data_IF_390181348656
#
_entry.id   IF_390181348656
#
_cell.length_a   1.000
_cell.length_b   1.000
_cell.length_c   1.000
_cell.angle_alpha   90.00
_cell.angle_beta   90.00
_cell.angle_gamma   90.00
#
_symmetry.space_group_name_H-M   'P 1'
#
loop_
_entity.id
_entity.type
_entity.pdbx_description
1 polymer ?
#
# COMPACT_ATOMS: atom_id res chain seq x y z
N UNK A 1 4.08 -19.37 5.24
CA UNK A 1 3.78 -18.33 5.15
C UNK A 1 2.78 -17.47 4.35
N UNK A 2 2.39 -19.06 3.72
CA UNK A 2 0.76 -18.40 2.47
C UNK A 2 -0.60 -18.41 3.58
N UNK A 3 -0.42 -19.21 5.16
CA UNK A 3 -1.61 -18.69 5.71
C UNK A 3 -1.36 -17.50 6.54
N UNK A 4 -0.48 -16.45 6.64
CA UNK A 4 -0.37 -14.96 7.08
C UNK A 4 -1.17 -14.59 5.90
N UNK A 5 -0.93 -14.51 4.32
CA UNK A 5 -1.42 -14.35 3.23
C UNK A 5 -2.94 -14.53 3.13
N UNK A 6 -3.33 -15.56 3.61
CA UNK A 6 -4.88 -15.72 3.62
C UNK A 6 -5.42 -15.67 4.99
N UNK A 7 -4.92 -14.78 6.24
CA UNK A 7 -5.49 -14.42 7.21
C UNK A 7 -5.60 -12.72 7.19
N UNK A 8 -5.12 -12.03 6.27
CA UNK A 8 -5.08 -10.86 6.18
C UNK A 8 -5.74 -11.01 4.96
N UNK A 9 -5.94 -11.26 4.04
CA UNK A 9 -6.33 -11.36 2.89
C UNK A 9 -8.54 -11.25 3.74
N UNK A 10 -8.86 -12.05 3.88
CA UNK A 10 -10.18 -12.51 5.02
C UNK A 10 -10.23 -11.01 5.79
N UNK A 11 -9.30 -10.44 6.43
CA UNK A 11 -9.80 -9.51 7.34
C UNK A 11 -8.99 -8.05 6.70
N UNK A 12 -8.59 -8.13 5.53
CA UNK A 12 -7.69 -6.49 5.28
C UNK A 12 -8.28 -5.66 5.15
N UNK A 13 -9.46 -5.33 4.88
CA UNK A 13 -10.54 -4.06 5.27
C UNK A 13 -10.39 -3.65 6.31
N UNK A 14 -10.42 -4.27 7.67
CA UNK A 14 -10.72 -4.02 8.90
C UNK A 14 -8.99 -3.61 8.98
N UNK A 15 -8.26 -3.96 8.58
CA UNK A 15 -6.19 -3.57 9.03
C UNK A 15 -6.29 -2.33 8.29
N UNK A 16 -6.80 -2.12 7.37
CA UNK A 16 -6.40 -1.23 6.88
C UNK A 16 -7.41 0.46 7.33
N UNK A 17 -8.65 -0.27 7.68
CA UNK A 17 -9.63 0.77 8.40
C UNK A 17 -8.69 0.95 9.69
N UNK A 18 -8.62 0.13 10.44
CA UNK A 18 -8.08 -0.09 11.58
C UNK A 18 -6.48 0.94 11.78
N UNK A 19 -5.93 0.94 10.63
CA UNK A 19 -4.62 1.42 10.66
C UNK A 19 -5.17 2.77 10.22
N UNK A 20 -6.25 3.53 9.47
CA UNK A 20 -6.33 4.90 9.40
C UNK A 20 -7.42 5.47 10.35
N UNK A 21 -7.68 4.50 11.24
CA UNK A 21 -8.24 4.66 12.97
C UNK A 21 -6.92 5.10 13.58
N UNK A 22 -6.05 4.30 13.83
CA UNK A 22 -5.12 4.55 14.59
C UNK A 22 -4.29 5.96 14.51
N UNK A 23 -3.97 6.19 12.77
CA UNK A 23 -3.67 7.27 12.27
C UNK A 23 -4.24 8.62 12.32
N UNK A 24 -5.95 8.71 12.69
CA UNK A 24 -6.81 9.69 13.58
C UNK A 24 -6.24 10.00 14.72
N UNK A 25 -6.58 9.03 15.33
CA UNK A 25 -6.10 8.78 17.16
C UNK A 25 -4.97 9.44 17.23
N UNK A 26 -3.92 8.92 16.76
CA UNK A 26 -2.50 9.68 17.00
C UNK A 26 -2.82 11.02 16.13
N UNK A 27 -3.14 11.66 15.19
CA UNK A 27 -2.92 12.98 14.90
C UNK A 27 -4.00 13.60 16.12
N UNK A 28 -5.21 12.91 16.05
CA UNK A 28 -5.70 14.34 17.34
C UNK A 28 -4.99 13.90 19.27
N UNK A 29 -4.25 13.00 19.39
CA UNK A 29 -3.62 13.02 21.05
C UNK A 29 -2.13 13.60 21.00
N UNK A 30 -2.05 13.02 19.85
CA UNK A 30 0.28 13.78 19.69
C UNK A 30 -0.09 15.55 18.80
N UNK A 31 -0.61 16.17 19.31
CA UNK A 31 -0.77 17.82 19.21
C UNK A 31 0.10 18.34 18.59
N UNK A 32 1.37 18.68 19.36
CA UNK A 32 3.01 18.90 18.85
C UNK A 32 3.51 19.14 17.65
N UNK A 33 2.94 17.91 16.87
CA UNK A 33 4.04 17.49 15.52
C UNK A 33 3.25 16.81 14.40
N UNK A 34 2.08 17.42 14.27
CA UNK A 34 0.89 17.09 13.33
C UNK A 34 1.60 16.32 11.93
N UNK A 35 2.23 17.48 11.14
CA UNK A 35 3.11 16.91 9.53
C UNK A 35 3.80 15.84 9.92
N UNK A 36 4.41 14.97 10.87
CA UNK A 36 5.23 14.06 11.29
C UNK A 36 4.36 13.11 10.70
N UNK A 37 3.34 13.11 11.84
CA UNK A 37 2.50 12.00 11.74
C UNK A 37 1.71 11.91 10.58
N UNK A 38 1.24 12.35 9.92
CA UNK A 38 1.32 12.48 8.71
C UNK A 38 1.58 11.35 6.79
N UNK A 39 3.21 10.86 7.90
CA UNK A 39 3.77 10.05 7.19
C UNK A 39 2.99 8.33 7.96
N UNK A 40 2.62 8.37 8.73
CA UNK A 40 1.81 6.99 9.49
C UNK A 40 0.94 6.84 7.96
N UNK A 41 0.00 7.69 7.29
CA UNK A 41 -0.81 7.09 6.33
C UNK A 41 0.34 6.27 5.02
N UNK A 42 1.52 6.52 5.01
CA UNK A 42 2.02 5.88 4.25
C UNK A 42 2.05 3.93 4.58
N UNK A 43 1.89 3.49 6.07
CA UNK A 43 1.90 2.60 5.91
C UNK A 43 0.47 1.81 5.62
N UNK A 44 -0.79 1.94 5.73
CA UNK A 44 -1.51 1.63 5.09
C UNK A 44 -1.64 1.64 3.47
N UNK A 45 -0.71 2.41 2.75
CA UNK A 45 -0.61 2.63 1.66
C UNK A 45 0.32 1.41 0.82
N UNK A 46 0.96 1.36 1.84
CA UNK A 46 2.54 0.60 1.43
C UNK A 46 1.66 -1.03 1.45
N UNK A 47 0.93 -1.13 2.89
CA UNK A 47 0.23 -2.35 2.82
C UNK A 47 -1.07 -3.00 1.61
N UNK A 48 -1.77 -1.61 1.63
CA UNK A 48 -2.49 -1.78 0.15
C UNK A 48 -1.71 -2.05 -0.58
N UNK A 49 -0.80 -1.64 -1.63
CA UNK A 49 0.16 -1.45 -2.64
C UNK A 49 0.34 -2.99 -2.55
N UNK A 50 0.89 -3.71 -1.51
CA UNK A 50 1.57 -4.91 -1.66
C UNK A 50 0.62 -6.23 -1.64
N UNK A 51 -0.62 -6.02 -0.98
CA UNK A 51 -1.69 -6.97 -0.80
C UNK A 51 -2.79 -7.19 -2.01
N UNK A 52 -2.79 -5.92 -2.35
CA UNK A 52 -4.46 -5.77 -3.37
C UNK A 52 -3.67 -5.16 -4.73
N UNK A 53 -2.68 -4.97 -4.83
CA UNK A 53 -1.62 -4.40 -6.10
C UNK A 53 -2.55 -2.90 -6.30
N UNK A 54 -1.74 -2.45 -7.82
CA UNK A 54 -1.94 -1.29 -7.86
C UNK A 54 -3.08 -0.50 -7.64
N UNK A 55 -4.19 -0.73 -8.17
CA UNK A 55 -5.42 -0.03 -7.96
C UNK A 55 -5.95 -0.09 -6.87
N UNK A 56 -6.24 -0.78 -5.61
CA UNK A 56 -6.17 -0.75 -4.49
C UNK A 56 -5.03 0.27 -3.84
N UNK A 57 -4.29 0.31 -4.29
CA UNK A 57 -2.73 1.19 -3.28
C UNK A 57 -3.28 2.69 -3.70
N UNK A 58 -3.86 3.23 -4.83
CA UNK A 58 -4.10 4.29 -5.34
C UNK A 58 -5.08 4.80 -4.35
N UNK A 59 -6.61 3.77 -4.89
CA UNK A 59 -7.54 4.58 -3.75
C UNK A 59 -7.49 4.49 -2.33
N UNK A 60 -6.71 4.04 -1.59
CA UNK A 60 -5.93 3.64 -0.11
C UNK A 60 -5.55 5.08 0.02
N UNK A 61 -4.34 5.39 -1.00
CA UNK A 61 -3.49 6.85 -0.36
C UNK A 61 -4.70 8.36 -1.43
N UNK A 62 -5.90 7.91 -1.89
CA UNK A 62 -7.06 8.79 -2.36
C UNK A 62 -7.66 8.80 -1.18
N UNK A 63 -8.25 7.78 -0.15
CA UNK A 63 -9.14 7.73 0.76
C UNK A 63 -8.56 8.58 1.98
N UNK A 64 -7.18 8.25 1.89
CA UNK A 64 -6.32 9.10 3.12
C UNK A 64 -6.14 10.34 3.38
N UNK A 65 -6.04 10.94 1.98
CA UNK A 65 -6.62 12.21 1.34
C UNK A 65 -7.66 13.14 1.54
N UNK A 66 -8.52 12.18 1.34
CA UNK A 66 -9.66 12.90 1.58
C UNK A 66 -10.16 13.06 3.17
N UNK A 67 -9.67 11.40 4.16
CA UNK A 67 -10.51 11.97 5.30
C UNK A 67 -9.43 12.85 6.13
N UNK A 68 -7.94 13.52 5.37
CA UNK A 68 -6.58 14.03 6.14
C UNK A 68 -7.69 15.69 5.60
N UNK A 69 -8.35 15.88 4.60
CA UNK A 69 -8.89 17.23 3.79
C UNK A 69 -10.33 17.05 4.19
N UNK A 70 -10.88 16.42 5.06
CA UNK A 70 -12.16 16.71 5.96
C UNK A 70 -12.30 16.75 6.73
N UNK A 71 -11.10 15.87 7.80
CA UNK A 71 -10.66 16.73 9.22
C UNK A 71 -10.02 17.99 9.09
N UNK A 72 -9.38 18.12 8.04
CA UNK A 72 -8.82 19.67 7.80
C UNK A 72 -9.64 21.08 8.20
N UNK A 73 -11.29 20.37 7.55
CA UNK A 73 -12.28 21.66 7.27
C UNK A 73 -13.53 21.32 8.47
N UNK A 74 -13.62 20.48 9.43
CA UNK A 74 -14.16 20.26 10.94
C UNK A 74 -13.44 20.71 11.79
N UNK A 75 -11.94 21.17 11.69
CA UNK A 75 -11.27 21.14 13.04
C UNK A 75 -10.07 21.94 12.27
N UNK A 76 -10.44 23.16 11.71
CA UNK A 76 -9.21 24.28 11.16
C UNK A 76 -8.43 24.66 12.72
N UNK A 77 -8.81 25.11 13.24
CA UNK A 77 -8.15 25.39 15.01
C UNK A 77 -6.91 24.21 15.15
N UNK A 78 -7.26 23.38 14.95
CA UNK A 78 -6.32 22.10 15.45
C UNK A 78 -5.18 22.41 14.53
N UNK A 79 -5.04 22.65 13.28
CA UNK A 79 -4.18 22.67 12.29
C UNK A 79 -3.40 23.84 12.19
N UNK A 80 -4.25 25.16 12.21
CA UNK A 80 -3.86 25.96 12.63
C UNK A 80 -3.98 27.31 13.73
N UNK A 81 -2.91 26.75 14.61
CA UNK A 81 -2.60 27.10 15.65
C UNK A 81 -2.14 28.84 15.52
N UNK A 82 -2.07 29.51 16.44
CA UNK A 82 -1.95 31.40 16.38
C UNK A 82 -0.61 31.14 16.56
N UNK A 83 0.20 32.17 14.87
CA UNK A 83 1.57 32.00 14.61
C UNK A 83 1.96 31.36 13.51
N UNK A 84 1.13 30.38 13.28
CA UNK A 84 2.19 29.38 11.96
C UNK A 84 1.28 29.89 10.66
N UNK A 85 2.67 29.92 9.98
CA UNK A 85 2.20 30.41 8.52
C UNK A 85 1.51 29.18 7.49
N UNK A 86 0.12 30.28 7.72
CA UNK A 86 -1.29 29.09 6.91
C UNK A 86 -0.71 28.23 5.41
N UNK A 87 0.08 29.29 4.60
CA UNK A 87 0.38 29.10 3.62
C UNK A 87 1.61 27.75 3.61
N UNK A 88 2.14 27.86 4.17
CA UNK A 88 3.47 26.74 4.81
C UNK A 88 2.35 25.31 5.18
N UNK A 89 1.86 25.11 5.96
CA UNK A 89 0.86 24.36 6.28
C UNK A 89 -0.13 23.45 5.13
N UNK A 90 -0.43 24.54 3.98
CA UNK A 90 -1.36 24.25 2.92
C UNK A 90 0.12 24.00 2.07
N UNK A 91 0.95 24.06 1.54
CA UNK A 91 2.13 23.54 0.92
C UNK A 91 2.57 22.32 1.31
N UNK A 92 2.88 22.10 2.19
CA UNK A 92 3.06 21.13 3.02
C UNK A 92 2.10 19.75 2.97
N UNK A 93 0.89 19.98 3.28
CA UNK A 93 0.28 19.13 3.05
C UNK A 93 -0.47 18.49 1.35
N UNK A 94 -0.27 19.67 0.60
CA UNK A 94 -0.09 19.33 -1.29
C UNK A 94 0.79 18.72 -1.25
N UNK A 95 2.35 18.96 -1.20
CA UNK A 95 3.50 18.25 -1.11
C UNK A 95 3.65 16.43 -0.58
N UNK A 96 2.67 16.64 0.47
CA UNK A 96 2.65 15.01 0.78
C UNK A 96 1.56 14.54 0.41
N UNK A 97 0.50 15.07 -0.55
CA UNK A 97 -0.27 14.32 -0.74
C UNK A 97 -0.13 14.04 -2.31
N UNK A 98 0.76 14.44 -3.08
CA UNK A 98 1.19 14.47 -3.89
C UNK A 98 2.65 13.11 -3.71
N UNK A 99 3.54 13.25 -2.87
CA UNK A 99 4.28 12.37 -2.91
C UNK A 99 3.42 10.83 -2.59
N UNK A 100 2.54 11.12 -1.83
CA UNK A 100 1.61 10.05 -1.49
C UNK A 100 0.44 8.76 -2.38
N UNK A 101 0.38 9.78 -3.33
CA UNK A 101 0.09 9.24 -4.47
C UNK A 101 0.90 8.89 -5.68
N UNK A 102 2.09 9.27 -6.01
CA UNK A 102 3.35 8.68 -6.68
C UNK A 102 3.61 7.94 -5.59
N UNK A 103 4.08 7.22 -4.40
CA UNK A 103 4.53 6.33 -3.62
C UNK A 103 3.58 5.27 -3.97
N UNK A 104 2.59 5.23 -4.09
CA UNK A 104 1.39 4.37 -4.46
C UNK A 104 1.30 3.55 -5.54
N UNK A 105 1.74 4.61 -6.36
CA UNK A 105 1.56 4.09 -7.77
C UNK A 105 2.96 3.39 -7.81
N UNK A 106 3.42 4.07 -7.75
CA UNK A 106 5.46 3.22 -7.84
C UNK A 106 4.87 1.55 -7.24
N UNK A 107 4.62 1.91 -5.53
CA UNK A 107 4.42 0.49 -4.93
C UNK A 107 3.86 -0.77 -5.75
N UNK A 108 2.59 -0.08 -6.06
CA UNK A 108 1.75 -0.78 -6.53
C UNK A 108 2.29 -1.99 -7.77
N UNK A 109 2.55 -0.79 -8.94
CA UNK A 109 3.22 -1.26 -9.86
C UNK A 109 4.55 -2.16 -10.01
N UNK A 110 5.76 -1.96 -8.93
CA UNK A 110 6.69 -2.77 -8.36
C UNK A 110 6.40 -4.25 -8.20
N UNK A 111 4.80 -4.01 -7.18
CA UNK A 111 4.17 -5.33 -6.84
C UNK A 111 3.71 -5.84 -8.34
N UNK A 112 3.07 -5.24 -8.90
CA UNK A 112 2.68 -5.99 -9.97
C UNK A 112 3.43 -6.77 -11.25
N UNK A 113 4.62 -5.79 -11.01
CA UNK A 113 5.94 -6.54 -11.98
C UNK A 113 6.75 -7.71 -11.08
N UNK A 114 6.44 -7.83 -9.73
CA UNK A 114 7.07 -8.60 -9.47
C UNK A 114 6.30 -10.11 -9.10
N UNK A 115 4.90 -10.07 -9.30
CA UNK A 115 4.31 -10.78 -9.18
C UNK A 115 4.43 -11.62 -10.87
N UNK A 116 4.37 -10.78 -11.77
CA UNK A 116 4.64 -11.31 -12.88
C UNK A 116 5.64 -12.06 -13.30
N UNK A 117 6.54 -11.60 -13.28
CA UNK A 117 7.63 -12.30 -13.12
C UNK A 117 8.00 -13.42 -12.23
N UNK A 118 7.37 -13.76 -11.24
CA UNK A 118 7.18 -15.15 -10.59
C UNK A 118 6.22 -15.40 -11.38
N UNK A 119 5.08 -15.24 -11.75
CA UNK A 119 4.83 -16.34 -12.73
C UNK A 119 4.98 -17.06 -13.70
N UNK A 120 5.95 -16.19 -14.62
CA UNK A 120 6.32 -16.35 -15.95
C UNK A 120 7.96 -17.31 -15.57
N UNK A 121 8.65 -17.51 -14.36
CA UNK A 121 9.53 -18.05 -13.70
C UNK A 121 8.90 -19.65 -13.76
N UNK A 122 7.54 -19.23 -13.11
CA UNK A 122 6.78 -20.71 -12.27
C UNK A 122 6.24 -21.40 -13.97
N UNK A 123 5.87 -20.68 -14.74
CA UNK A 123 5.54 -21.38 -16.00
C UNK A 123 6.58 -22.20 -16.80
N UNK A 124 8.02 -21.03 -17.03
CA UNK A 124 9.46 -22.03 -17.42
C UNK A 124 9.57 -23.13 -16.97
N UNK A 125 9.56 -23.09 -15.43
CA UNK A 125 9.43 -24.21 -14.55
C UNK A 125 9.07 -25.35 -15.07
N UNK A 126 8.05 -25.54 -14.73
CA UNK A 126 6.71 -26.35 -15.46
C UNK A 126 6.80 -26.89 -17.00
N UNK A 127 7.54 -26.26 -17.65
CA UNK A 127 7.84 -26.13 -19.05
C UNK A 127 8.91 -27.07 -19.31
N UNK A 128 9.72 -27.09 -18.60
CA UNK A 128 10.88 -27.53 -18.19
C UNK A 128 10.70 -29.18 -17.79
N UNK A 129 10.24 -29.09 -16.60
CA UNK A 129 9.85 -30.08 -16.30
C UNK A 129 8.89 -31.23 -16.92
N UNK A 130 7.88 -30.61 -17.97
CA UNK A 130 7.35 -31.70 -19.11
C UNK A 130 7.78 -31.87 -19.75
N UNK A 131 8.97 -31.29 -20.43
CA UNK A 131 10.03 -31.49 -21.11
C UNK A 131 11.15 -33.17 -21.05
N UNK A 132 11.42 -32.73 -19.83
CA UNK A 132 12.23 -33.59 -18.87
C UNK A 132 11.46 -34.99 -18.85
N UNK A 133 9.96 -34.88 -18.57
CA UNK A 133 9.15 -35.84 -18.57
C UNK A 133 9.28 -36.69 -19.32
N UNK A 134 8.96 -36.11 -20.66
CA UNK A 134 8.55 -36.86 -21.65
C UNK A 134 9.79 -37.05 -21.96
N UNK A 135 10.89 -36.85 -22.01
CA UNK A 135 12.43 -37.35 -22.16
C UNK A 135 12.79 -38.83 -21.78
N UNK A 136 12.18 -38.59 -20.15
CA UNK A 136 12.29 -40.03 -19.47
C UNK A 136 11.18 -41.19 -20.01
N UNK A 137 10.26 -40.52 -20.25
CA UNK A 137 9.36 -41.45 -20.54
C UNK A 137 9.48 -42.53 -22.23
N UNK A 138 10.43 -41.55 -22.60
CA UNK A 138 10.85 -41.83 -24.00
C UNK A 138 12.01 -42.54 -24.09
N UNK A 139 12.72 -42.47 -22.78
CA UNK A 139 14.45 -43.34 -22.55
C UNK A 139 13.46 -45.07 -22.85
N UNK A 140 12.38 -44.82 -21.47
CA UNK A 140 12.06 -45.69 -20.79
C UNK A 140 11.80 -46.58 -21.84
N UNK A 141 11.19 -46.41 -22.63
CA UNK A 141 10.11 -47.21 -23.56
C UNK A 141 10.99 -48.09 -24.55
N UNK A 142 12.84 -48.07 -24.03
CA UNK A 142 13.62 -48.76 -24.99
C UNK A 142 14.47 -49.64 -24.32
N UNK A 143 13.55 -49.46 -22.90
CA UNK A 143 14.93 -50.66 -21.71
C UNK A 143 14.02 -51.83 -21.78
#
# INVERSE_FOLDING_TARGET
MEKIKEHFFKHFEKIIVLSILLGIVLITYFTPYKIGFLNFFYLPIIAAGYFLGQRMAVLTAFFCILIVAFFLLLFPSSFFTAGTNKTYIIVSLAAWSSFLILTSAAIGYLYEEKERKIKELKSAYMGILEILSKYLESADRYT
#
